data_IF_401270677007
#
_entry.id   IF_401270677007
#
_cell.length_a   1.000
_cell.length_b   1.000
_cell.length_c   1.000
_cell.angle_alpha   90.00
_cell.angle_beta   90.00
_cell.angle_gamma   90.00
#
_symmetry.space_group_name_H-M   'P 1'
#
loop_
_entity.id
_entity.type
_entity.pdbx_description
1 polymer ?
#
# COMPACT_ATOMS: atom_id res chain seq x y z
N UNK A 1 -33.03 -59.66 19.02
CA UNK A 1 -33.22 -60.27 20.09
C UNK A 1 -31.31 -61.61 20.41
N UNK A 2 -30.99 -60.82 21.46
CA UNK A 2 -29.87 -61.30 22.02
C UNK A 2 -27.93 -60.88 21.45
N UNK A 3 -26.80 -60.87 21.82
CA UNK A 3 -26.95 -60.21 23.57
C UNK A 3 -25.06 -60.09 22.99
N UNK A 4 -24.21 -59.53 23.47
CA UNK A 4 -22.98 -59.72 24.39
C UNK A 4 -21.99 -60.61 24.55
N UNK A 5 -20.66 -59.84 23.91
CA UNK A 5 -19.70 -59.31 25.19
C UNK A 5 -18.38 -59.27 24.72
N UNK A 6 -18.14 -57.89 24.90
CA UNK A 6 -16.53 -57.87 25.12
C UNK A 6 -15.26 -58.37 24.72
N UNK A 7 -14.58 -57.18 24.94
CA UNK A 7 -13.02 -57.25 25.19
C UNK A 7 -11.93 -58.02 24.71
N UNK A 8 -11.10 -56.82 23.84
CA UNK A 8 -9.82 -57.32 23.97
C UNK A 8 -8.78 -55.68 24.25
N UNK A 9 -8.18 -55.81 25.34
CA UNK A 9 -7.14 -54.66 25.59
C UNK A 9 -6.17 -54.90 24.38
N UNK A 10 -5.70 -53.40 24.12
CA UNK A 10 -4.80 -53.03 23.94
C UNK A 10 -4.28 -51.59 24.21
N UNK A 11 -3.82 -51.71 25.54
CA UNK A 11 -2.94 -50.42 25.86
C UNK A 11 -1.80 -49.98 24.63
N UNK A 12 -2.35 -48.93 24.54
CA UNK A 12 -1.34 -47.97 23.56
C UNK A 12 -1.39 -46.69 24.25
N UNK A 13 -0.32 -46.44 25.22
CA UNK A 13 0.02 -45.22 25.67
C UNK A 13 0.56 -44.37 24.88
N UNK A 14 0.10 -43.28 24.78
CA UNK A 14 0.60 -41.95 24.89
C UNK A 14 -0.39 -40.81 24.72
N UNK A 15 -0.24 -39.43 25.60
CA UNK A 15 -1.31 -38.50 25.40
C UNK A 15 -2.46 -37.65 25.60
N UNK A 16 -2.96 -37.64 27.11
CA UNK A 16 -4.01 -37.02 27.21
C UNK A 16 -4.36 -36.07 26.14
N UNK A 17 -5.50 -36.00 25.61
CA UNK A 17 -7.24 -35.69 27.39
C UNK A 17 -7.68 -34.55 27.19
N UNK A 18 -8.94 -34.55 26.62
CA UNK A 18 -10.10 -33.76 26.96
C UNK A 18 -10.17 -32.49 26.50
N UNK A 19 -11.22 -32.18 25.79
CA UNK A 19 -12.06 -31.16 25.75
C UNK A 19 -12.40 -29.98 26.88
N UNK A 20 -12.32 -28.96 26.39
CA UNK A 20 -12.62 -27.89 27.35
C UNK A 20 -12.67 -26.49 26.84
N UNK A 21 -13.62 -25.52 26.94
CA UNK A 21 -13.93 -24.32 26.54
C UNK A 21 -13.17 -23.26 25.91
N UNK A 22 -13.95 -22.57 25.41
CA UNK A 22 -14.15 -21.17 24.59
C UNK A 22 -13.43 -20.20 25.90
N UNK A 23 -12.56 -19.51 25.11
CA UNK A 23 -12.52 -18.13 25.46
C UNK A 23 -10.49 -17.49 25.24
N UNK A 24 -10.98 -16.17 24.78
CA UNK A 24 -9.69 -15.18 24.99
C UNK A 24 -8.89 -15.49 23.71
N UNK A 25 -9.13 -14.39 22.80
CA UNK A 25 -8.51 -13.45 21.95
C UNK A 25 -7.00 -13.96 22.64
N UNK A 26 -5.78 -14.38 21.85
CA UNK A 26 -4.11 -14.12 21.95
C UNK A 26 -3.70 -14.35 20.81
N UNK A 27 -3.71 -12.77 20.46
CA UNK A 27 -2.43 -12.94 19.36
C UNK A 27 -1.09 -14.14 19.49
N UNK A 28 -1.01 -15.00 18.46
CA UNK A 28 -0.60 -16.18 18.30
C UNK A 28 0.39 -15.94 17.12
N UNK A 29 2.05 -15.31 16.89
CA UNK A 29 2.20 -15.28 16.33
C UNK A 29 2.78 -16.17 15.03
N UNK A 30 2.30 -16.10 14.09
CA UNK A 30 2.51 -17.22 12.88
C UNK A 30 4.07 -17.35 12.80
N UNK A 31 4.56 -18.16 13.07
CA UNK A 31 5.92 -18.29 12.89
C UNK A 31 6.25 -19.36 11.40
N UNK A 32 6.19 -18.39 9.67
CA UNK A 32 6.29 -19.11 8.80
C UNK A 32 7.72 -17.96 8.75
N UNK A 33 8.69 -18.51 8.09
CA UNK A 33 9.64 -17.74 7.13
C UNK A 33 9.22 -16.38 6.34
N UNK A 34 8.86 -15.37 7.15
CA UNK A 34 8.54 -14.81 6.14
C UNK A 34 9.54 -14.47 4.85
N UNK A 35 9.01 -15.01 3.67
CA UNK A 35 9.14 -14.06 2.29
C UNK A 35 8.70 -12.70 2.34
N UNK A 36 9.51 -12.10 2.44
CA UNK A 36 9.19 -10.43 2.16
C UNK A 36 7.97 -10.22 2.05
N UNK A 37 7.07 -10.21 3.13
CA UNK A 37 5.82 -10.10 3.46
C UNK A 37 5.60 -8.83 2.73
N UNK A 38 5.13 -7.97 1.78
CA UNK A 38 4.97 -6.77 1.42
C UNK A 38 4.24 -6.17 2.57
N UNK A 39 4.84 -5.01 2.68
CA UNK A 39 4.12 -3.99 3.65
C UNK A 39 2.59 -4.47 3.35
N UNK A 40 2.05 -4.00 4.59
CA UNK A 40 0.85 -3.82 4.83
C UNK A 40 0.43 -2.63 4.32
N UNK A 41 -0.89 -2.44 3.50
CA UNK A 41 -1.03 -0.85 2.49
C UNK A 41 -1.49 0.14 3.60
N UNK A 42 -2.40 -0.65 4.64
CA UNK A 42 -2.82 0.57 5.38
C UNK A 42 -1.70 1.45 6.65
N UNK A 43 -0.51 1.13 6.38
CA UNK A 43 0.64 1.42 7.20
C UNK A 43 1.66 2.80 6.31
N UNK A 44 2.02 3.22 6.99
CA UNK A 44 3.47 4.18 6.63
C UNK A 44 4.26 3.73 5.54
N UNK A 45 4.57 2.57 6.01
CA UNK A 45 5.31 1.50 5.07
C UNK A 45 4.55 1.07 3.74
N UNK A 46 3.63 0.85 3.60
CA UNK A 46 2.57 0.81 2.74
C UNK A 46 2.42 1.87 1.72
N UNK A 47 2.02 2.77 2.30
CA UNK A 47 1.67 4.03 1.55
C UNK A 47 3.27 4.59 0.60
N UNK A 48 4.38 4.68 1.49
CA UNK A 48 5.82 5.14 1.12
C UNK A 48 6.07 3.69 0.11
N UNK A 49 5.67 2.67 -0.28
CA UNK A 49 6.19 1.49 -0.90
C UNK A 49 4.97 1.94 -2.31
N UNK A 50 3.92 2.33 -2.13
CA UNK A 50 3.16 2.78 -3.37
C UNK A 50 3.27 4.00 -4.14
N UNK A 51 3.78 4.76 -2.65
CA UNK A 51 4.09 6.19 -3.90
C UNK A 51 5.28 6.30 -4.20
N UNK A 52 6.28 4.98 -4.06
CA UNK A 52 7.50 4.90 -4.91
C UNK A 52 7.56 4.15 -5.71
N UNK A 53 6.37 3.67 -6.27
CA UNK A 53 6.39 2.73 -7.39
C UNK A 53 5.66 3.85 -8.51
N UNK A 54 4.63 4.85 -7.99
CA UNK A 54 4.06 5.60 -8.47
C UNK A 54 4.99 6.65 -9.11
N UNK A 55 6.20 7.24 -8.29
CA UNK A 55 6.79 7.88 -8.46
C UNK A 55 7.40 7.60 -9.29
N UNK A 56 8.19 5.75 -9.46
CA UNK A 56 8.70 5.51 -10.32
C UNK A 56 8.52 5.41 -12.15
N UNK A 57 7.39 5.03 -11.99
CA UNK A 57 6.43 4.66 -12.91
C UNK A 57 6.65 6.11 -13.85
N UNK A 58 6.41 7.36 -13.20
CA UNK A 58 6.47 9.21 -13.25
C UNK A 58 7.49 9.31 -13.79
N UNK A 59 8.31 8.74 -13.48
CA UNK A 59 10.17 9.68 -13.84
C UNK A 59 10.08 8.88 -15.51
N UNK A 60 9.32 7.33 -15.64
CA UNK A 60 9.79 6.38 -16.99
C UNK A 60 8.65 7.47 -18.01
N UNK A 61 7.61 7.64 -17.61
CA UNK A 61 6.89 8.79 -18.34
C UNK A 61 7.33 9.60 -18.67
N UNK A 62 8.06 10.87 -17.70
CA UNK A 62 9.02 12.04 -17.95
C UNK A 62 10.14 11.77 -18.59
N UNK A 63 10.51 10.73 -18.60
CA UNK A 63 11.97 10.79 -19.18
C UNK A 63 11.16 10.45 -20.83
N UNK A 64 10.23 9.37 -20.97
CA UNK A 64 10.00 9.34 -22.45
C UNK A 64 8.97 10.88 -22.84
N UNK A 65 8.87 11.64 -21.89
CA UNK A 65 8.02 12.91 -22.22
C UNK A 65 9.08 13.88 -22.49
N UNK A 66 10.09 14.47 -22.61
CA UNK A 66 10.87 15.59 -22.29
C UNK A 66 10.37 16.75 -22.15
N UNK A 67 9.61 17.54 -23.10
CA UNK A 67 8.62 18.39 -22.94
C UNK A 67 7.81 18.71 -21.89
N UNK A 68 7.31 17.50 -21.24
CA UNK A 68 6.52 17.66 -19.69
C UNK A 68 7.35 17.77 -19.26
N UNK A 69 8.43 16.74 -18.67
CA UNK A 69 9.24 17.31 -18.29
C UNK A 69 10.30 18.67 -17.89
N UNK A 70 10.18 19.21 -19.21
CA UNK A 70 10.73 20.45 -18.99
C UNK A 70 9.55 21.26 -18.42
N UNK A 71 8.22 21.30 -18.75
CA UNK A 71 7.24 22.27 -18.33
C UNK A 71 7.17 21.88 -16.69
N UNK A 72 7.36 20.64 -16.21
CA UNK A 72 7.24 20.39 -14.66
C UNK A 72 8.71 20.73 -13.74
N UNK A 73 9.39 20.56 -14.18
CA UNK A 73 10.88 21.34 -13.76
C UNK A 73 10.87 22.32 -13.65
N UNK A 74 10.63 22.93 -14.84
CA UNK A 74 10.63 24.97 -14.79
C UNK A 74 9.50 25.30 -13.76
N UNK A 75 8.53 24.75 -13.72
CA UNK A 75 7.57 25.03 -12.48
C UNK A 75 7.84 24.63 -11.31
N UNK A 76 8.85 23.92 -11.01
CA UNK A 76 9.39 24.22 -9.96
C UNK A 76 9.93 25.04 -9.36
N UNK A 77 10.22 26.26 -9.89
CA UNK A 77 10.84 27.45 -9.93
C UNK A 77 9.99 28.73 -9.58
N UNK A 78 9.26 28.33 -10.40
CA UNK A 78 8.17 29.54 -10.56
C UNK A 78 6.97 29.74 -9.18
N UNK A 79 6.61 31.11 -9.14
CA UNK A 79 5.72 31.38 -8.31
C UNK A 79 4.23 30.58 -8.04
N UNK A 80 3.59 29.98 -7.06
CA UNK A 80 2.81 29.63 -7.31
C UNK A 80 1.53 29.47 -8.08
N UNK A 81 1.36 30.48 -8.35
CA UNK A 81 0.02 30.80 -9.74
C UNK A 81 0.50 30.55 -10.64
N UNK A 82 2.04 31.34 -11.21
CA UNK A 82 2.41 30.97 -12.47
C UNK A 82 2.61 29.55 -12.77
N UNK A 83 3.14 28.68 -11.87
CA UNK A 83 3.55 26.96 -11.64
C UNK A 83 2.33 26.96 -12.19
N UNK A 84 1.09 26.95 -11.84
CA UNK A 84 -0.38 26.45 -11.75
C UNK A 84 -0.62 26.35 -13.47
N UNK A 85 -0.48 27.63 -13.92
CA UNK A 85 -1.33 28.42 -14.89
C UNK A 85 0.06 27.42 -16.20
N UNK A 86 0.96 27.64 -15.68
CA UNK A 86 1.70 26.93 -16.97
C UNK A 86 2.13 25.06 -17.19
N UNK A 87 1.75 24.37 -15.89
CA UNK A 87 1.21 23.21 -16.18
C UNK A 87 -0.40 22.80 -16.84
N UNK A 88 -0.95 23.59 -16.25
CA UNK A 88 -2.65 23.90 -17.15
C UNK A 88 -2.27 23.58 -18.57
N UNK A 89 -2.02 25.16 -18.85
CA UNK A 89 -1.54 25.79 -20.26
C UNK A 89 -0.81 24.66 -20.81
N UNK A 90 -0.40 23.42 -20.72
CA UNK A 90 0.73 22.41 -21.48
C UNK A 90 -0.58 21.12 -21.13
N UNK A 91 -1.13 21.20 -20.05
CA UNK A 91 -2.08 19.97 -20.21
C UNK A 91 -3.33 19.98 -20.76
N UNK A 92 -3.53 21.08 -21.11
CA UNK A 92 -4.92 21.52 -22.05
C UNK A 92 -4.61 20.79 -23.32
N UNK A 93 -3.58 21.39 -23.93
CA UNK A 93 -2.87 20.44 -25.04
C UNK A 93 -2.12 19.11 -25.36
N UNK A 94 -2.34 18.30 -24.04
CA UNK A 94 -1.77 17.07 -23.79
C UNK A 94 -2.79 16.43 -22.88
N UNK A 95 -3.54 16.07 -23.29
CA UNK A 95 -4.37 15.58 -22.30
C UNK A 95 -4.78 13.83 -22.27
N UNK A 96 -4.61 13.26 -23.23
CA UNK A 96 -3.62 12.12 -23.54
C UNK A 96 -2.27 11.63 -22.15
N UNK A 97 -1.84 12.62 -22.30
CA UNK A 97 -0.37 12.48 -21.00
C UNK A 97 -1.12 13.14 -19.76
N UNK A 98 -1.79 13.40 -19.52
CA UNK A 98 -2.45 14.31 -18.46
C UNK A 98 -3.43 12.75 -17.50
N UNK A 99 -4.17 12.00 -18.60
CA UNK A 99 -4.85 10.99 -18.87
C UNK A 99 -3.91 9.57 -17.75
N UNK A 100 -2.97 9.84 -19.02
CA UNK A 100 -1.71 8.64 -18.07
C UNK A 100 -1.04 9.04 -16.86
N UNK A 101 -0.36 10.30 -16.54
CA UNK A 101 0.14 10.54 -15.18
C UNK A 101 -1.04 10.25 -14.17
N UNK A 102 -2.72 10.53 -14.57
CA UNK A 102 -3.91 10.34 -13.31
C UNK A 102 -3.71 8.87 -13.65
N UNK A 103 -3.63 8.00 -14.68
CA UNK A 103 -3.26 6.29 -14.29
C UNK A 103 -2.26 5.72 -13.56
N UNK A 104 -1.29 6.67 -13.74
CA UNK A 104 0.01 6.27 -12.67
C UNK A 104 -0.47 6.60 -11.52
N UNK A 105 -0.90 7.62 -11.18
CA UNK A 105 -1.63 8.35 -9.73
C UNK A 105 -2.51 7.28 -8.90
N UNK A 106 -3.50 6.12 -9.69
CA UNK A 106 -4.45 5.25 -9.05
C UNK A 106 -3.91 4.88 -7.99
N UNK A 107 -2.96 4.02 -7.91
CA UNK A 107 -2.56 3.20 -6.91
C UNK A 107 -2.68 4.04 -5.39
N UNK A 108 -2.41 5.52 -5.68
CA UNK A 108 -3.06 6.33 -4.32
C UNK A 108 -4.15 6.73 -4.13
N UNK A 109 -4.86 6.88 -4.86
CA UNK A 109 -6.37 7.28 -4.64
C UNK A 109 -7.17 5.70 -4.40
N UNK A 110 -6.78 4.76 -4.70
CA UNK A 110 -6.83 2.95 -4.34
C UNK A 110 -6.91 3.23 -2.72
N UNK A 111 -5.47 3.41 -2.37
CA UNK A 111 -5.13 3.53 -0.95
C UNK A 111 -5.75 4.33 -0.20
N UNK A 112 -5.66 5.34 -0.31
CA UNK A 112 -6.75 6.45 0.32
C UNK A 112 -7.95 5.94 0.77
N UNK A 113 -8.86 5.17 -0.49
CA UNK A 113 -10.05 4.76 -0.52
C UNK A 113 -10.21 3.79 0.20
N UNK A 114 -9.60 3.23 0.75
CA UNK A 114 -9.21 1.28 1.27
C UNK A 114 -8.99 1.70 2.41
N UNK A 115 -8.19 2.80 2.80
CA UNK A 115 -7.66 2.69 4.11
C UNK A 115 -7.81 4.26 4.95
N UNK A 116 -9.45 4.56 4.37
CA UNK A 116 -9.67 6.15 5.26
C UNK A 116 -8.05 6.88 5.13
N UNK A 117 -7.47 6.94 4.61
CA UNK A 117 -5.95 7.95 4.88
C UNK A 117 -5.97 8.83 4.35
N UNK A 118 -6.50 9.90 4.60
CA UNK A 118 -6.72 11.22 4.12
C UNK A 118 -5.24 11.60 4.47
N UNK A 119 -4.29 11.13 3.42
CA UNK A 119 -2.86 11.77 3.13
C UNK A 119 -2.94 12.31 1.61
N UNK A 120 -2.83 13.66 1.67
CA UNK A 120 -3.12 14.17 0.34
C UNK A 120 -1.17 14.66 -0.02
N UNK A 121 -1.07 15.17 -0.72
CA UNK A 121 0.14 15.21 -1.15
C UNK A 121 1.03 16.26 -0.37
N UNK A 122 0.11 17.37 -0.16
CA UNK A 122 0.76 18.54 0.68
C UNK A 122 0.77 18.02 2.67
N UNK A 123 0.44 17.56 2.75
CA UNK A 123 0.48 16.71 3.94
C UNK A 123 1.36 15.67 4.27
N UNK A 124 2.14 14.89 3.09
CA UNK A 124 3.76 14.71 2.73
C UNK A 124 4.18 15.19 2.80
N UNK A 125 4.36 16.60 1.99
CA UNK A 125 5.95 17.35 1.83
C UNK A 125 5.72 18.13 3.54
N UNK A 126 4.32 18.55 3.97
CA UNK A 126 4.49 18.86 5.20
C UNK A 126 5.46 18.28 6.75
N UNK A 127 4.73 16.89 6.33
CA UNK A 127 5.71 16.13 6.96
C UNK A 127 7.01 15.50 6.84
N UNK A 128 7.34 15.59 5.56
CA UNK A 128 8.91 15.58 5.23
C UNK A 128 9.77 16.88 5.63
N UNK A 129 8.96 17.61 5.55
CA UNK A 129 9.78 19.05 6.11
C UNK A 129 9.80 19.47 7.36
N UNK A 130 8.50 18.78 8.25
CA UNK A 130 9.01 18.77 9.56
C UNK A 130 10.37 18.09 10.46
N UNK A 131 10.25 16.64 9.65
CA UNK A 131 11.34 15.60 10.38
C UNK A 131 12.62 16.13 9.84
N UNK A 132 12.69 16.70 8.32
CA UNK A 132 13.77 17.46 8.01
C UNK A 132 14.94 18.99 8.77
N UNK A 133 13.65 19.09 10.05
CA UNK A 133 14.42 20.41 11.34
C UNK A 133 14.70 19.16 11.94
#
# INVERSE_FOLDING_TARGET
MRMTTTSRLAIGAAAVGILGAVAASAMVGTTAPAADAAPAPCTAAGLSSTASGVLSQAGVFLNEHPEANDVLTNAATMPPEQARSSVQGYFVGHLDQLSTLQGIAQPLTDLKNQCGIAVSPTQLAMLLETVSK
#
